data_IF_499893789329
#
_entry.id   IF_499893789329
#
_cell.length_a   1.000
_cell.length_b   1.000
_cell.length_c   1.000
_cell.angle_alpha   90.00
_cell.angle_beta   90.00
_cell.angle_gamma   90.00
#
_symmetry.space_group_name_H-M   'P 1'
#
loop_
_entity.id
_entity.type
_entity.pdbx_description
1 polymer ?
#
# COMPACT_ATOMS: atom_id res chain seq x y z
N UNK A 1 7.58 -8.53 -28.58
CA UNK A 1 8.86 -8.38 -27.83
C UNK A 1 8.09 -8.65 -26.64
N UNK A 2 8.74 -9.65 -25.36
CA UNK A 2 8.61 -9.79 -24.10
C UNK A 2 9.12 -8.93 -23.50
N UNK A 3 8.53 -8.00 -23.05
CA UNK A 3 9.18 -6.87 -21.66
C UNK A 3 9.20 -8.29 -20.85
N UNK A 4 10.26 -8.38 -20.33
CA UNK A 4 10.71 -9.06 -19.55
C UNK A 4 10.57 -8.30 -18.24
N UNK A 5 10.03 -8.40 -17.03
CA UNK A 5 9.31 -7.32 -15.82
C UNK A 5 10.54 -7.41 -15.17
N UNK A 6 11.48 -6.57 -15.17
CA UNK A 6 13.31 -6.10 -14.38
C UNK A 6 13.20 -6.27 -13.06
N UNK A 7 12.00 -6.04 -12.42
CA UNK A 7 11.28 -6.23 -10.69
C UNK A 7 11.37 -7.84 -10.59
N UNK A 8 10.71 -8.52 -11.45
CA UNK A 8 10.61 -10.27 -11.14
C UNK A 8 11.96 -10.98 -11.47
N UNK A 9 12.86 -10.34 -11.80
CA UNK A 9 14.39 -10.98 -11.79
C UNK A 9 15.01 -10.54 -10.52
N UNK A 10 14.88 -9.23 -10.14
CA UNK A 10 15.48 -8.94 -9.36
C UNK A 10 15.19 -9.72 -7.74
N UNK A 11 13.29 -10.22 -7.50
CA UNK A 11 12.74 -10.77 -6.99
C UNK A 11 13.11 -12.45 -6.96
N UNK A 12 13.22 -12.85 -8.18
CA UNK A 12 13.59 -14.32 -8.40
C UNK A 12 15.25 -14.59 -7.90
N UNK A 13 16.22 -13.58 -8.23
CA UNK A 13 17.26 -13.77 -7.66
C UNK A 13 17.60 -13.96 -6.27
N UNK A 14 16.58 -13.23 -4.82
CA UNK A 14 16.94 -13.19 -3.96
C UNK A 14 16.53 -14.85 -3.10
N UNK A 15 16.01 -15.93 -3.61
CA UNK A 15 15.53 -17.09 -3.28
C UNK A 15 17.09 -17.96 -3.62
N UNK A 16 17.71 -17.89 -4.54
CA UNK A 16 18.67 -18.61 -5.32
C UNK A 16 19.92 -18.75 -4.50
N UNK A 17 20.10 -17.14 -3.77
CA UNK A 17 21.93 -17.21 -3.40
C UNK A 17 22.12 -17.41 -2.00
N UNK A 18 21.13 -18.01 -1.46
CA UNK A 18 21.07 -18.56 0.38
C UNK A 18 21.28 -20.10 0.28
N UNK A 19 21.17 -20.76 -0.70
CA UNK A 19 20.66 -22.39 -0.21
C UNK A 19 21.41 -23.17 -1.95
N UNK A 20 22.35 -23.00 -2.40
CA UNK A 20 23.73 -24.54 -2.95
C UNK A 20 24.34 -24.05 -3.26
N UNK A 21 25.83 -24.02 -1.51
CA UNK A 21 26.88 -24.49 -1.79
C UNK A 21 26.85 -25.74 -2.18
N UNK A 22 26.71 -27.04 -2.95
CA UNK A 22 27.05 -28.34 -3.17
C UNK A 22 27.15 -28.53 -4.76
N UNK A 23 28.34 -28.42 -4.84
CA UNK A 23 29.51 -29.30 -5.84
C UNK A 23 28.86 -29.11 -7.31
N UNK A 24 30.03 -28.43 -8.24
CA UNK A 24 30.64 -29.04 -9.12
C UNK A 24 31.89 -28.30 -9.71
N UNK A 25 32.72 -28.93 -10.51
CA UNK A 25 34.06 -29.20 -10.45
C UNK A 25 34.10 -27.67 -11.75
N UNK A 26 34.54 -26.41 -11.79
CA UNK A 26 35.60 -25.97 -12.83
C UNK A 26 36.07 -24.56 -12.46
N UNK A 27 37.05 -24.76 -12.35
CA UNK A 27 38.04 -23.16 -13.05
C UNK A 27 37.34 -21.42 -12.28
N UNK A 28 38.55 -20.76 -12.40
CA UNK A 28 38.07 -19.20 -11.40
C UNK A 28 37.75 -19.36 -10.09
N UNK A 29 38.18 -19.53 -8.97
CA UNK A 29 37.85 -19.60 -7.78
C UNK A 29 38.51 -18.61 -7.54
N UNK A 30 37.33 -16.95 -7.35
CA UNK A 30 36.80 -16.03 -6.66
C UNK A 30 36.52 -16.45 -5.47
N UNK A 31 37.57 -15.92 -4.19
CA UNK A 31 37.56 -16.06 -3.05
C UNK A 31 35.85 -16.31 -2.56
N UNK A 32 35.67 -16.86 -1.99
CA UNK A 32 34.35 -17.05 -1.85
C UNK A 32 34.24 -15.94 -0.78
N UNK A 33 33.72 -14.69 -0.17
CA UNK A 33 33.15 -13.73 0.70
C UNK A 33 32.99 -14.11 2.09
N UNK A 34 33.66 -13.01 2.65
CA UNK A 34 33.60 -13.22 3.85
C UNK A 34 32.18 -13.14 4.21
N UNK A 35 31.86 -13.23 5.47
CA UNK A 35 30.07 -12.93 6.37
C UNK A 35 30.19 -11.86 6.22
N UNK A 36 31.06 -10.75 6.61
CA UNK A 36 30.27 -9.78 6.45
C UNK A 36 30.44 -8.76 5.50
N UNK A 37 30.97 -9.46 3.88
CA UNK A 37 31.06 -8.94 2.69
C UNK A 37 30.36 -9.07 2.09
N UNK A 38 29.63 -10.45 2.77
CA UNK A 38 27.99 -10.60 2.09
C UNK A 38 26.77 -9.88 2.87
N UNK A 39 27.10 -9.79 4.06
CA UNK A 39 25.92 -9.15 4.92
C UNK A 39 26.25 -7.62 4.16
N UNK A 40 26.98 -7.09 3.75
CA UNK A 40 27.31 -5.69 3.48
C UNK A 40 27.17 -5.51 2.20
N UNK A 41 27.34 -6.06 0.93
CA UNK A 41 26.72 -6.29 -0.68
C UNK A 41 24.55 -6.57 -0.12
N UNK A 42 24.40 -7.38 0.92
CA UNK A 42 23.13 -7.45 0.96
C UNK A 42 22.49 -6.31 1.47
N UNK A 43 22.52 -5.79 2.20
CA UNK A 43 22.39 -4.35 3.01
C UNK A 43 22.60 -3.27 1.86
N UNK A 44 23.07 -3.15 1.08
CA UNK A 44 23.59 -2.32 -0.28
C UNK A 44 22.48 -2.70 -1.24
N UNK A 45 21.91 -3.64 -1.74
CA UNK A 45 21.28 -4.35 -2.47
C UNK A 45 19.33 -4.03 -2.11
N UNK A 46 19.63 -4.12 -0.62
CA UNK A 46 18.44 -3.77 0.22
C UNK A 46 18.00 -2.47 -0.46
N UNK A 47 19.20 -1.39 0.27
CA UNK A 47 18.67 -0.33 0.31
C UNK A 47 18.34 0.23 -1.45
N UNK A 48 18.90 -0.47 -2.71
CA UNK A 48 18.70 0.10 -3.95
C UNK A 48 17.31 -1.03 -4.39
N UNK A 49 16.90 -1.43 -3.65
CA UNK A 49 15.27 -2.57 -3.73
C UNK A 49 14.38 -1.89 -3.12
N UNK A 50 14.55 -0.48 -1.95
CA UNK A 50 13.62 -0.34 -1.14
C UNK A 50 13.41 1.02 -1.69
N UNK A 51 14.98 2.03 -2.78
CA UNK A 51 14.53 3.30 -3.42
C UNK A 51 13.80 2.78 -4.35
N UNK A 52 14.26 1.39 -5.45
CA UNK A 52 13.50 1.15 -6.50
C UNK A 52 11.55 0.98 -6.15
N UNK A 53 11.30 0.66 -4.88
CA UNK A 53 10.02 0.42 -4.43
C UNK A 53 9.29 1.53 -4.54
N UNK A 54 10.02 2.51 -3.33
CA UNK A 54 9.46 4.13 -3.52
C UNK A 54 9.34 4.73 -5.14
N UNK A 55 10.40 4.78 -5.56
CA UNK A 55 10.14 5.31 -6.94
C UNK A 55 9.55 4.75 -7.63
N UNK A 56 8.65 3.26 -7.80
CA UNK A 56 7.55 2.35 -8.48
C UNK A 56 6.62 3.22 -8.19
N UNK A 57 6.53 3.05 -6.68
CA UNK A 57 5.24 3.51 -6.05
C UNK A 57 4.63 5.18 -7.20
N UNK A 58 5.36 6.31 -6.59
CA UNK A 58 5.23 7.74 -6.79
C UNK A 58 5.36 8.29 -8.37
N UNK A 59 6.32 7.28 -9.65
CA UNK A 59 6.20 7.07 -10.71
C UNK A 59 5.03 6.74 -11.24
N UNK A 60 4.09 5.53 -10.47
CA UNK A 60 3.19 5.29 -10.91
C UNK A 60 1.24 5.52 -10.74
N UNK A 61 0.61 5.45 -11.70
CA UNK A 61 -0.70 5.59 -11.32
C UNK A 61 -0.99 4.13 -10.66
N UNK A 62 -2.37 3.96 -9.43
CA UNK A 62 -2.47 2.61 -8.99
C UNK A 62 -4.47 3.04 -9.02
N UNK A 63 -4.97 1.88 -9.07
CA UNK A 63 -6.12 1.96 -9.30
C UNK A 63 -6.29 -0.01 -7.97
N UNK A 64 -6.87 0.55 -6.88
CA UNK A 64 -7.23 -0.39 -5.75
C UNK A 64 -8.22 -1.48 -6.35
N UNK A 65 -7.93 -2.64 -6.31
CA UNK A 65 -8.56 -3.58 -7.07
C UNK A 65 -9.05 -4.85 -6.07
N UNK A 66 -8.40 -4.99 -4.74
CA UNK A 66 -8.49 -5.75 -3.31
C UNK A 66 -8.56 -5.56 -2.37
N UNK A 67 -9.47 -5.82 -1.14
CA UNK A 67 -8.95 -4.81 -0.03
C UNK A 67 -9.18 -6.45 0.63
N UNK A 68 -8.37 -7.20 0.90
CA UNK A 68 -8.41 -8.50 1.71
C UNK A 68 -8.15 -8.31 3.72
N UNK A 69 -9.02 -7.84 4.24
CA UNK A 69 -9.04 -7.75 5.73
C UNK A 69 -8.39 -8.77 6.60
N UNK A 70 -7.79 -8.16 7.47
CA UNK A 70 -6.74 -8.98 8.65
C UNK A 70 -7.47 -10.18 8.78
N UNK A 71 -7.02 -11.64 9.56
CA UNK A 71 -7.41 -12.62 9.87
C UNK A 71 -8.20 -12.26 11.74
N UNK A 72 -7.73 -11.42 12.03
CA UNK A 72 -7.92 -11.07 13.32
C UNK A 72 -9.39 -9.70 13.05
N UNK A 73 -8.97 -9.21 12.15
CA UNK A 73 -10.29 -8.21 12.01
C UNK A 73 -11.44 -8.53 11.65
N UNK A 74 -11.41 -9.88 10.96
CA UNK A 74 -12.56 -10.87 10.39
C UNK A 74 -13.34 -11.54 11.93
N UNK A 75 -12.40 -12.09 12.15
CA UNK A 75 -12.58 -12.56 13.91
C UNK A 75 -13.18 -11.67 14.71
N UNK A 76 -12.95 -10.28 14.66
CA UNK A 76 -13.28 -9.31 15.43
C UNK A 76 -14.93 -9.10 15.05
N UNK A 77 -15.26 -9.09 13.38
CA UNK A 77 -16.42 -8.94 12.58
C UNK A 77 -17.59 -10.22 12.79
N UNK A 78 -16.74 -11.23 12.62
CA UNK A 78 -17.65 -12.47 12.59
C UNK A 78 -17.82 -12.63 14.78
N UNK A 79 -17.60 -11.62 15.59
CA UNK A 79 -17.96 -11.56 16.92
C UNK A 79 -18.87 -10.44 17.12
N UNK A 80 -19.22 -9.94 16.63
CA UNK A 80 -20.26 -8.61 15.22
C UNK A 80 -19.90 -7.63 16.29
N UNK A 81 -18.52 -7.45 15.92
CA UNK A 81 -17.93 -5.49 16.26
C UNK A 81 -18.06 -4.88 15.51
N UNK A 82 -18.71 -4.17 15.73
CA UNK A 82 -19.78 -3.07 14.43
C UNK A 82 -18.31 -2.35 13.96
N UNK A 83 -17.39 -2.03 14.34
CA UNK A 83 -16.20 -0.94 13.92
C UNK A 83 -15.19 -2.51 12.88
N UNK A 84 -14.70 -3.31 13.00
CA UNK A 84 -14.57 -3.77 11.99
C UNK A 84 -15.41 -4.33 10.99
N UNK A 85 -16.58 -4.67 11.36
CA UNK A 85 -17.49 -4.99 9.99
C UNK A 85 -17.86 -4.01 9.36
N UNK A 86 -17.85 -2.54 10.04
CA UNK A 86 -18.18 -1.51 9.27
C UNK A 86 -16.61 -0.96 8.38
N UNK A 87 -15.43 -1.45 8.90
CA UNK A 87 -13.86 -1.41 8.28
C UNK A 87 -14.11 -2.08 7.05
N UNK A 88 -14.38 -3.58 7.26
CA UNK A 88 -14.51 -4.38 6.11
C UNK A 88 -15.66 -4.18 4.86
N UNK A 89 -16.88 -3.41 5.39
CA UNK A 89 -17.37 -3.33 4.15
C UNK A 89 -17.46 -2.10 3.50
N UNK A 90 -16.21 -0.88 4.42
CA UNK A 90 -16.16 0.38 3.80
C UNK A 90 -15.08 0.39 2.56
N UNK A 91 -14.45 -1.09 2.92
CA UNK A 91 -12.96 -1.62 2.15
C UNK A 91 -13.54 -1.63 1.05
N UNK A 92 -14.61 -3.37 0.93
CA UNK A 92 -14.98 -3.46 -0.54
C UNK A 92 -16.03 -2.28 -0.66
N UNK A 93 -17.11 -1.60 -0.61
CA UNK A 93 -17.09 -0.60 -1.20
C UNK A 93 -16.63 0.30 -1.97
N UNK A 94 -15.15 0.92 -1.52
CA UNK A 94 -14.70 1.56 -1.95
C UNK A 94 -14.00 1.29 -3.32
N UNK A 95 -14.11 -0.20 -3.72
CA UNK A 95 -13.55 -0.93 -4.81
C UNK A 95 -14.75 -0.45 -6.05
N UNK A 96 -15.66 0.13 -5.34
CA UNK A 96 -17.13 0.06 -6.82
C UNK A 96 -16.64 1.37 -7.35
N UNK A 97 -15.71 2.15 -7.22
CA UNK A 97 -15.60 3.71 -7.84
C UNK A 97 -14.42 3.44 -8.94
N UNK A 98 -13.44 2.43 -8.62
CA UNK A 98 -12.75 2.49 -9.71
C UNK A 98 -11.65 3.33 -9.95
N UNK A 99 -11.01 3.95 -8.55
CA UNK A 99 -10.52 5.23 -8.36
C UNK A 99 -9.23 4.68 -8.62
N UNK A 100 -8.26 6.00 -9.19
CA UNK A 100 -7.13 6.19 -9.35
C UNK A 100 -5.97 6.87 -8.58
N UNK A 101 -5.20 6.41 -7.78
CA UNK A 101 -3.97 6.92 -7.07
C UNK A 101 -3.15 7.49 -7.62
N UNK A 102 -2.56 8.42 -7.58
CA UNK A 102 -1.62 8.67 -8.05
C UNK A 102 -0.73 10.02 -7.24
N UNK A 103 0.61 10.29 -7.38
CA UNK A 103 1.46 10.88 -6.96
C UNK A 103 2.07 12.75 -7.76
N UNK A 104 1.70 13.70 -7.23
CA UNK A 104 2.42 15.24 -7.24
C UNK A 104 3.63 15.40 -7.06
N UNK A 105 4.48 15.67 -7.14
CA UNK A 105 5.80 16.00 -6.66
C UNK A 105 5.72 17.08 -5.97
N UNK A 106 6.26 17.69 -4.90
CA UNK A 106 5.84 18.73 -4.47
C UNK A 106 7.31 19.08 -3.62
N UNK A 107 8.55 19.55 -4.32
CA UNK A 107 10.14 19.72 -3.60
C UNK A 107 10.34 18.73 -3.60
N UNK A 108 10.71 18.00 -1.84
CA UNK A 108 10.89 17.00 -1.51
C UNK A 108 10.08 15.80 -1.18
N UNK A 109 8.58 15.93 -0.85
CA UNK A 109 7.69 15.06 -1.05
C UNK A 109 6.93 14.78 -1.94
N UNK A 110 5.98 14.22 -2.26
CA UNK A 110 4.68 13.88 -2.86
C UNK A 110 3.25 13.86 -2.43
N UNK A 111 2.21 14.36 -2.96
CA UNK A 111 1.30 14.94 -2.79
C UNK A 111 0.16 13.80 -3.08
N UNK A 112 -0.60 12.85 -2.42
CA UNK A 112 -1.41 11.66 -2.50
C UNK A 112 -2.85 12.58 -3.70
N UNK A 113 -2.84 12.03 -4.74
CA UNK A 113 -4.43 12.59 -5.23
C UNK A 113 -4.88 11.53 -5.51
N UNK A 114 -6.16 11.34 -5.20
CA UNK A 114 -7.14 10.38 -5.35
C UNK A 114 -8.22 10.68 -6.26
N UNK A 115 -8.42 10.31 -7.39
CA UNK A 115 -9.45 10.25 -8.54
C UNK A 115 -10.46 9.24 -8.76
N UNK A 116 -11.80 10.14 -8.42
CA UNK A 116 -13.00 9.14 -8.69
C UNK A 116 -13.04 8.81 -10.50
N UNK A 117 -13.38 7.96 -10.94
CA UNK A 117 -13.46 7.69 -12.17
C UNK A 117 -15.07 7.88 -12.79
N UNK A 118 -16.02 7.67 -11.65
CA UNK A 118 -17.42 7.88 -11.94
C UNK A 118 -17.68 9.27 -11.50
N UNK A 119 -18.72 10.16 -12.15
CA UNK A 119 -18.66 11.42 -12.29
C UNK A 119 -20.70 11.59 -12.10
N UNK A 120 -20.86 13.20 -11.55
CA UNK A 120 -22.02 13.84 -12.07
C UNK A 120 -23.01 12.55 -11.29
N UNK A 121 -24.04 12.27 -12.01
CA UNK A 121 -25.30 11.49 -11.32
C UNK A 121 -25.24 9.98 -10.72
N UNK A 122 -23.74 9.34 -11.38
CA UNK A 122 -23.41 7.74 -11.40
C UNK A 122 -22.57 8.21 -9.88
N UNK A 123 -21.86 8.99 -10.00
CA UNK A 123 -21.31 9.41 -8.58
C UNK A 123 -22.14 9.12 -7.31
N UNK A 124 -23.07 10.29 -7.50
CA UNK A 124 -24.54 10.34 -6.33
C UNK A 124 -24.97 9.35 -6.31
N UNK A 125 -25.14 8.78 -7.25
CA UNK A 125 -25.93 7.19 -6.72
C UNK A 125 -24.70 6.57 -6.35
N UNK A 126 -23.79 5.70 -6.72
CA UNK A 126 -22.56 5.27 -6.19
C UNK A 126 -22.34 5.74 -4.38
N UNK A 127 -22.58 6.93 -4.19
CA UNK A 127 -22.28 7.48 -2.79
C UNK A 127 -23.28 7.39 -1.90
N UNK A 128 -24.80 6.87 -2.24
CA UNK A 128 -25.53 6.63 -1.67
C UNK A 128 -25.69 5.39 -1.68
N UNK A 129 -25.22 4.37 -2.62
CA UNK A 129 -25.37 3.14 -1.88
C UNK A 129 -24.25 2.82 -0.96
N UNK A 130 -23.00 3.67 -1.33
CA UNK A 130 -22.48 3.62 -0.11
C UNK A 130 -22.71 3.73 1.04
N UNK A 131 -23.13 4.89 1.10
CA UNK A 131 -24.24 5.50 2.55
C UNK A 131 -24.89 4.12 3.21
N UNK A 132 -25.74 3.46 1.93
CA UNK A 132 -26.90 2.46 2.69
C UNK A 132 -25.61 1.23 3.10
N UNK A 133 -25.09 0.61 2.74
CA UNK A 133 -24.13 -0.49 2.90
C UNK A 133 -23.16 -0.17 4.05
N UNK A 134 -22.87 0.64 4.59
CA UNK A 134 -22.20 1.02 5.67
C UNK A 134 -22.87 1.85 6.69
N UNK A 135 -23.87 2.64 6.62
CA UNK A 135 -24.65 2.84 7.84
C UNK A 135 -26.17 2.34 8.13
N UNK A 136 -26.95 1.47 7.09
CA UNK A 136 -28.19 1.16 6.63
C UNK A 136 -29.05 2.54 6.74
N UNK A 137 -28.46 3.24 6.07
CA UNK A 137 -29.36 4.29 5.97
C UNK A 137 -29.68 4.51 4.77
N UNK A 138 -30.99 4.39 3.93
CA UNK A 138 -31.37 4.28 2.08
C UNK A 138 -30.71 5.65 1.68
N UNK A 139 -30.14 5.30 0.56
CA UNK A 139 -29.68 7.07 0.09
C UNK A 139 -30.37 7.63 -0.42
N UNK A 140 -31.78 6.90 -0.87
CA UNK A 140 -32.80 7.68 -1.06
C UNK A 140 -33.17 8.61 0.00
N UNK A 141 -33.08 8.83 1.01
CA UNK A 141 -33.20 10.09 2.07
C UNK A 141 -32.65 11.04 1.80
N UNK A 142 -31.28 10.92 1.34
CA UNK A 142 -30.38 12.03 0.78
C UNK A 142 -29.07 11.33 1.59
N UNK A 143 -27.79 12.10 1.03
CA UNK A 143 -26.93 12.04 1.74
C UNK A 143 -26.86 12.40 3.01
N UNK A 144 -26.54 12.12 3.96
CA UNK A 144 -25.99 12.43 5.32
C UNK A 144 -25.01 11.54 6.18
N UNK A 145 -24.02 11.91 6.24
CA UNK A 145 -23.28 13.35 6.01
C UNK A 145 -23.56 13.68 4.44
N UNK A 146 -22.57 14.85 4.32
CA UNK A 146 -22.72 15.40 2.94
C UNK A 146 -21.99 14.41 1.90
N UNK A 147 -22.22 14.63 0.31
CA UNK A 147 -21.21 13.83 -0.60
C UNK A 147 -19.63 13.90 -0.41
N UNK A 148 -19.04 15.55 -0.77
CA UNK A 148 -17.79 15.62 0.09
C UNK A 148 -17.32 14.63 1.34
N UNK A 149 -18.07 14.81 2.89
CA UNK A 149 -17.62 14.03 3.36
C UNK A 149 -17.66 12.69 2.78
N UNK A 150 -18.68 11.34 1.91
CA UNK A 150 -18.38 10.27 1.68
C UNK A 150 -17.27 10.73 0.68
N UNK A 151 -17.07 11.30 -0.42
CA UNK A 151 -15.74 11.08 -1.49
C UNK A 151 -14.66 10.94 -0.43
N UNK A 152 -14.48 12.40 0.45
CA UNK A 152 -12.92 11.98 1.64
C UNK A 152 -12.89 11.17 1.86
N UNK A 153 -13.94 10.38 2.78
CA UNK A 153 -13.68 8.74 3.32
C UNK A 153 -13.75 7.72 2.60
N UNK A 154 -13.90 8.01 1.68
CA UNK A 154 -13.50 7.16 0.18
C UNK A 154 -12.25 7.11 -0.21
N UNK A 155 -12.01 8.21 -0.25
CA UNK A 155 -10.52 8.63 -1.11
C UNK A 155 -9.70 7.98 0.61
N UNK A 156 -10.02 8.33 1.35
CA UNK A 156 -8.91 8.11 2.56
C UNK A 156 -8.94 6.62 2.86
N UNK A 157 -9.34 5.60 2.28
CA UNK A 157 -9.18 4.25 1.72
C UNK A 157 -7.88 3.54 0.69
N UNK A 158 -7.94 4.33 -0.21
CA UNK A 158 -7.11 4.28 -1.19
C UNK A 158 -6.10 4.64 -1.14
N UNK A 159 -5.72 6.60 -0.04
CA UNK A 159 -4.85 6.72 -0.07
C UNK A 159 -4.16 6.65 1.38
N UNK A 160 -4.80 6.63 2.07
CA UNK A 160 -4.42 5.85 3.96
C UNK A 160 -3.60 5.24 3.96
N UNK A 161 -3.64 4.20 3.29
CA UNK A 161 -2.03 3.45 3.68
C UNK A 161 -1.06 3.69 3.37
N UNK A 162 -0.99 4.74 2.86
CA UNK A 162 0.65 5.36 2.15
C UNK A 162 0.93 6.77 3.32
N UNK A 163 -0.05 6.86 4.11
CA UNK A 163 0.24 8.16 4.97
C UNK A 163 0.71 7.62 6.28
N UNK A 164 1.66 8.33 6.94
CA UNK A 164 2.45 8.53 8.31
C UNK A 164 1.07 8.13 9.45
N UNK A 165 1.70 6.82 10.33
CA UNK A 165 0.87 6.45 11.01
C UNK A 165 0.31 7.04 12.36
N UNK A 166 0.72 8.91 12.45
CA UNK A 166 0.09 9.73 13.67
C UNK A 166 -0.74 10.61 12.72
N UNK A 167 -1.08 10.52 11.32
CA UNK A 167 -2.17 11.31 11.07
C UNK A 167 -3.33 10.97 11.59
N UNK A 168 -3.85 12.02 12.03
CA UNK A 168 -5.22 11.77 12.24
C UNK A 168 -6.27 12.08 10.69
N UNK A 169 -7.59 11.49 11.12
CA UNK A 169 -8.86 11.83 10.15
C UNK A 169 -8.72 12.94 9.78
N UNK A 170 -8.51 14.21 10.43
CA UNK A 170 -8.27 15.88 9.83
C UNK A 170 -6.98 15.92 9.37
N UNK A 171 -6.40 15.18 9.39
CA UNK A 171 -5.04 15.33 8.80
C UNK A 171 -4.91 14.55 7.52
N UNK A 172 -5.54 13.40 7.33
CA UNK A 172 -5.76 12.45 6.23
C UNK A 172 -6.71 13.22 5.16
N UNK A 173 -7.67 13.63 5.53
CA UNK A 173 -8.76 14.15 4.57
C UNK A 173 -9.77 15.28 5.06
N UNK A 174 -9.93 16.03 4.04
CA UNK A 174 -10.87 17.67 4.56
C UNK A 174 -12.37 16.86 3.82
N UNK A 175 -13.40 16.62 4.64
CA UNK A 175 -14.76 16.86 4.89
C UNK A 175 -15.42 17.75 4.21
N UNK A 176 -15.25 18.87 4.18
CA UNK A 176 -15.33 20.52 3.45
C UNK A 176 -15.58 20.23 2.14
N UNK A 177 -14.02 19.50 1.40
CA UNK A 177 -13.69 19.51 0.25
C UNK A 177 -14.19 18.32 -0.72
N UNK A 178 -13.85 17.41 0.15
CA UNK A 178 -13.60 15.86 -0.14
C UNK A 178 -12.42 15.57 -0.69
N UNK A 179 -11.73 16.50 -0.46
CA UNK A 179 -9.78 15.96 -0.73
C UNK A 179 -9.32 15.46 0.38
N UNK A 180 -8.15 14.55 -0.09
CA UNK A 180 -7.24 13.79 0.87
C UNK A 180 -5.86 14.66 0.81
N UNK A 181 -5.47 14.74 2.43
CA UNK A 181 -4.48 15.97 2.42
C UNK A 181 -3.35 15.07 3.36
N UNK A 182 -2.69 13.72 2.20
CA UNK A 182 -1.75 13.40 2.81
C UNK A 182 -0.49 13.67 1.77
N UNK A 183 0.59 13.76 2.38
CA UNK A 183 2.20 14.05 2.02
C UNK A 183 3.17 12.83 2.07
N UNK A 184 3.95 12.28 0.84
CA UNK A 184 4.67 11.12 1.24
C UNK A 184 6.26 11.70 1.10
N UNK A 185 7.08 11.09 1.82
CA UNK A 185 8.07 11.10 1.26
C UNK A 185 9.28 9.77 1.93
N UNK A 186 10.10 10.30 1.33
CA UNK A 186 11.19 8.48 0.78
C UNK A 186 11.64 8.56 2.20
N UNK A 187 11.15 7.00 2.90
CA UNK A 187 12.16 6.24 4.08
C UNK A 187 14.02 6.28 3.88
N UNK A 188 14.43 7.12 3.85
CA UNK A 188 16.07 6.54 3.79
C UNK A 188 16.30 5.53 4.85
N UNK A 189 16.97 4.22 4.21
CA UNK A 189 17.25 3.07 4.97
C UNK A 189 18.67 3.40 4.35
N UNK A 190 19.00 3.67 4.04
CA UNK A 190 20.97 3.74 3.61
C UNK A 190 21.90 3.30 4.85
N UNK A 191 21.38 3.80 5.95
CA UNK A 191 22.59 3.72 7.13
C UNK A 191 21.70 2.74 8.02
N UNK A 192 20.83 1.71 7.97
CA UNK A 192 20.54 0.87 8.71
C UNK A 192 21.41 -0.16 8.63
N UNK A 193 21.37 -1.13 10.11
CA UNK A 193 22.36 -2.25 9.90
C UNK A 193 21.95 -3.17 8.98
N UNK A 194 22.72 -4.52 8.81
CA UNK A 194 22.09 -5.62 7.85
C UNK A 194 20.39 -6.31 8.63
N UNK A 195 20.55 -6.63 10.11
CA UNK A 195 19.06 -6.83 10.83
C UNK A 195 17.71 -6.04 10.40
N UNK A 196 18.36 -4.85 10.76
CA UNK A 196 17.39 -3.77 10.68
C UNK A 196 17.03 -3.83 9.56
N UNK A 197 17.99 -3.68 8.15
CA UNK A 197 17.29 -3.40 6.82
C UNK A 197 16.79 -5.01 5.97
N UNK A 198 16.83 -6.23 6.98
CA UNK A 198 15.93 -7.45 6.41
C UNK A 198 14.83 -7.05 6.93
N UNK A 199 14.57 -5.82 7.96
CA UNK A 199 12.98 -5.73 8.68
C UNK A 199 11.90 -4.75 8.06
N UNK A 200 13.21 -3.98 7.48
CA UNK A 200 12.77 -2.59 7.11
C UNK A 200 12.83 -2.40 5.52
N UNK A 201 13.18 -3.15 4.61
CA UNK A 201 13.70 -2.64 3.17
C UNK A 201 12.20 -2.20 2.91
N UNK A 202 11.22 -2.90 2.77
CA UNK A 202 9.43 -2.55 2.20
C UNK A 202 8.61 -1.39 3.17
N UNK A 203 9.54 -0.73 4.04
CA UNK A 203 9.30 0.25 4.40
C UNK A 203 9.67 1.39 3.98
N UNK A 204 8.95 1.99 2.99
CA UNK A 204 9.77 2.68 1.95
C UNK A 204 9.15 4.54 2.14
N UNK A 205 8.05 4.23 2.90
CA UNK A 205 7.44 5.77 3.57
C UNK A 205 8.04 6.02 4.69
N UNK A 206 8.53 7.59 4.93
CA UNK A 206 8.49 8.26 6.26
C UNK A 206 7.60 8.00 6.88
N UNK A 207 7.78 7.77 8.15
CA UNK A 207 6.93 7.44 9.41
C UNK A 207 5.30 6.93 9.22
N UNK A 208 5.35 6.00 8.28
CA UNK A 208 4.28 4.97 8.08
C UNK A 208 5.30 3.40 7.80
N UNK A 209 4.68 2.76 9.48
CA UNK A 209 5.54 1.49 9.49
C UNK A 209 5.08 0.39 8.48
N UNK A 210 4.18 0.43 7.45
CA UNK A 210 3.38 -0.59 7.03
C UNK A 210 4.31 -0.98 5.99
N UNK A 211 4.13 -2.34 5.40
CA UNK A 211 4.78 -2.87 4.20
C UNK A 211 4.56 -2.61 2.91
N UNK A 212 5.43 -2.27 2.14
CA UNK A 212 4.70 -2.07 0.43
C UNK A 212 5.83 -2.65 0.30
N UNK A 213 5.40 -3.37 -1.22
CA UNK A 213 5.83 -4.33 -1.87
C UNK A 213 5.25 -4.76 -2.94
N UNK A 214 5.90 -5.22 -4.31
CA UNK A 214 5.29 -5.63 -5.38
C UNK A 214 5.34 -7.20 -5.50
N UNK A 215 3.79 -7.86 -5.87
CA UNK A 215 3.70 -9.30 -5.58
C UNK A 215 4.21 -9.58 -7.05
N UNK A 216 4.15 -11.14 -7.20
CA UNK A 216 4.45 -12.43 -8.69
C UNK A 216 3.84 -11.61 -9.89
N UNK A 217 3.36 -10.94 -9.51
CA UNK A 217 2.31 -10.45 -10.69
C UNK A 217 2.12 -8.64 -11.25
N UNK A 218 3.21 -8.26 -10.25
CA UNK A 218 3.58 -6.94 -10.07
C UNK A 218 2.61 -6.07 -9.80
N UNK A 219 1.77 -6.21 -9.14
CA UNK A 219 0.57 -5.16 -8.40
C UNK A 219 1.12 -4.65 -6.97
N UNK A 220 0.91 -3.45 -7.38
CA UNK A 220 1.62 -3.05 -5.89
C UNK A 220 0.66 -3.42 -4.55
N UNK A 221 1.52 -3.95 -3.40
CA UNK A 221 0.50 -4.09 -2.22
C UNK A 221 1.23 -3.45 -1.37
N UNK A 222 0.42 -2.99 0.08
CA UNK A 222 0.34 -2.43 0.76
C UNK A 222 -0.71 -3.26 2.14
N UNK A 223 0.29 -3.83 3.01
CA UNK A 223 0.49 -4.53 4.22
C UNK A 223 0.07 -3.00 5.69
N UNK A 224 -0.89 -3.23 6.22
CA UNK A 224 -1.61 -2.51 6.88
C UNK A 224 -1.94 -2.91 8.11
N UNK A 225 -0.73 -2.77 9.11
CA UNK A 225 -1.58 -3.28 10.23
C UNK A 225 -2.57 -2.53 11.60
N UNK A 226 -3.61 -3.21 11.73
CA UNK A 226 -4.76 -2.29 12.51
C UNK A 226 -4.35 -3.25 14.10
N UNK A 227 -3.48 -2.46 14.75
CA UNK A 227 -3.57 -2.72 15.99
C UNK A 227 -4.52 -2.41 17.05
N UNK A 228 -5.67 -2.23 16.86
CA UNK A 228 -7.02 -2.10 17.58
C UNK A 228 -7.35 -3.72 17.81
N UNK A 229 -6.99 -4.62 16.87
CA UNK A 229 -7.76 -5.80 16.21
C UNK A 229 -6.34 -6.76 16.69
N UNK A 230 -5.21 -6.90 16.67
CA UNK A 230 -4.01 -7.54 16.79
C UNK A 230 -2.62 -7.13 16.39
N UNK A 231 -2.20 -8.11 15.64
CA UNK A 231 -0.93 -8.22 14.66
C UNK A 231 -0.75 -8.31 13.25
N UNK A 232 -2.81 -8.75 12.82
CA UNK A 232 -2.71 -9.28 11.29
C UNK A 232 -2.18 -8.31 10.91
N UNK A 233 -2.07 -8.47 9.69
CA UNK A 233 -1.92 -7.41 8.06
C UNK A 233 -3.41 -7.48 8.14
N UNK A 234 -4.16 -6.60 6.62
CA UNK A 234 -4.94 -6.14 6.05
C UNK A 234 -4.04 -5.69 4.68
N UNK A 235 -4.34 -6.19 3.18
CA UNK A 235 -3.73 -5.90 2.55
C UNK A 235 -4.67 -5.21 0.96
N UNK A 236 -3.95 -4.23 0.96
CA UNK A 236 -4.55 -2.88 -0.28
C UNK A 236 -4.01 -3.69 -1.31
N UNK A 237 -4.19 -4.14 -2.07
CA UNK A 237 -3.71 -4.60 -3.67
C UNK A 237 -4.09 -3.63 -4.76
N UNK A 238 -3.11 -3.17 -5.57
CA UNK A 238 -3.37 -1.96 -6.47
C UNK A 238 -2.34 -2.61 -7.83
N UNK A 239 -3.20 -2.22 -8.82
CA UNK A 239 -2.67 -2.40 -10.32
C UNK A 239 -2.31 -1.18 -10.49
N UNK A 240 -1.21 -1.25 -11.92
CA UNK A 240 -1.63 -0.21 -12.61
C UNK A 240 -2.02 0.15 -13.32
N UNK A 241 -2.63 2.04 -13.49
CA UNK A 241 -3.92 2.56 -14.52
C UNK A 241 -3.84 2.21 -15.96
N UNK A 242 -4.45 1.86 -16.62
CA UNK A 242 -4.32 2.07 -18.52
C UNK A 242 -4.17 3.03 -18.68
#
# INVERSE_FOLDING_TARGET
MKNLNLLSLIAATFLAVTVFSCSSDSDDVTPSLSEEEQQELTRQELATTSDSIFQAVVEGDWKLVEFVPSEDMKKAAEAQDLYAVTTITKGEQALNFDMTLSFAKEGDSYDIGVQFTPEGDELIKKLGDYQEATTGMPGDWGLIPSAEFYMAEIRSIVGGPFGADNLTADDIQDSESGDINITVEQNDVTDLSYENMLLNYTKVITDNNDRIFFNEEGQLVVETTDNTYGTGTSHYVFKKAE
#
